data_IF_552757726483
#
_entry.id   IF_552757726483
#
_cell.length_a   1.000
_cell.length_b   1.000
_cell.length_c   1.000
_cell.angle_alpha   90.00
_cell.angle_beta   90.00
_cell.angle_gamma   90.00
#
_symmetry.space_group_name_H-M   'P 1'
#
loop_
_entity.id
_entity.type
_entity.pdbx_description
1 polymer ?
#
# COMPACT_ATOMS: atom_id res chain seq x y z
N UNK A 1 7.03 -2.49 115.66
CA UNK A 1 6.92 -3.36 114.57
C UNK A 1 6.48 -3.13 113.42
N UNK A 2 6.23 -2.41 112.58
CA UNK A 2 5.13 -1.77 111.73
C UNK A 2 6.26 -0.54 111.74
N UNK A 3 6.60 0.28 110.35
CA UNK A 3 5.53 0.58 108.90
C UNK A 3 6.91 0.67 107.91
N UNK A 4 7.12 0.48 106.79
CA UNK A 4 7.73 0.93 105.35
C UNK A 4 6.87 1.78 105.25
N UNK A 5 7.32 3.07 106.00
CA UNK A 5 6.97 4.23 104.90
C UNK A 5 8.36 5.06 104.21
N UNK A 6 8.29 4.82 102.99
CA UNK A 6 9.20 6.10 102.14
C UNK A 6 8.56 6.46 101.37
N UNK A 7 7.68 7.47 101.37
CA UNK A 7 6.83 8.58 100.64
C UNK A 7 8.25 9.64 100.87
N UNK A 8 8.93 10.22 100.14
CA UNK A 8 9.77 11.83 100.23
C UNK A 8 8.82 12.22 98.60
N UNK A 9 8.45 13.89 99.35
CA UNK A 9 7.69 14.38 98.24
C UNK A 9 8.50 15.91 98.09
N UNK A 10 8.78 15.99 96.95
CA UNK A 10 9.32 17.48 96.79
C UNK A 10 9.98 17.67 96.03
N UNK A 11 9.96 17.62 94.05
CA UNK A 11 10.08 18.94 93.78
C UNK A 11 9.56 19.69 92.59
N UNK A 12 9.02 20.43 92.53
CA UNK A 12 7.71 20.99 90.98
C UNK A 12 9.27 21.35 89.39
N UNK A 13 8.98 20.63 88.56
CA UNK A 13 9.41 21.14 87.58
C UNK A 13 8.26 20.94 86.20
N UNK A 14 7.37 22.00 86.29
CA UNK A 14 6.57 22.19 85.16
C UNK A 14 7.09 22.55 84.15
N UNK A 15 7.50 21.43 83.58
CA UNK A 15 8.22 21.33 81.84
C UNK A 15 6.72 21.32 80.72
N UNK A 16 6.49 22.71 80.40
CA UNK A 16 5.62 22.91 79.35
C UNK A 16 5.78 21.77 78.10
N UNK A 17 4.89 21.17 78.02
CA UNK A 17 4.62 20.03 76.58
C UNK A 17 5.11 20.99 75.26
N UNK A 18 6.18 20.63 74.66
CA UNK A 18 6.17 21.46 73.27
C UNK A 18 5.16 21.00 72.55
N UNK A 19 5.00 22.28 71.77
CA UNK A 19 3.97 22.41 70.98
C UNK A 19 4.27 21.25 69.87
N UNK A 20 4.22 20.07 69.70
CA UNK A 20 4.23 19.21 68.47
C UNK A 20 3.69 20.03 67.48
N UNK A 21 4.14 20.56 66.44
CA UNK A 21 3.87 21.25 65.27
C UNK A 21 3.16 20.06 64.37
N UNK A 22 1.91 20.25 64.06
CA UNK A 22 0.83 19.34 63.18
C UNK A 22 1.60 18.69 62.22
N UNK A 23 2.03 19.71 61.87
CA UNK A 23 2.90 19.55 60.14
C UNK A 23 4.10 18.33 60.54
N UNK A 24 4.68 18.50 61.34
CA UNK A 24 6.25 17.55 61.21
C UNK A 24 5.34 16.38 61.55
N UNK A 25 4.68 16.13 62.20
CA UNK A 25 3.80 14.65 61.90
C UNK A 25 3.08 14.38 60.84
N UNK A 26 2.60 15.05 60.55
CA UNK A 26 2.25 15.12 58.70
C UNK A 26 3.13 14.77 57.52
N UNK A 27 4.51 15.31 57.85
CA UNK A 27 5.41 15.29 57.29
C UNK A 27 6.36 13.85 57.60
N UNK A 28 6.45 13.38 58.71
CA UNK A 28 6.35 11.76 59.16
C UNK A 28 5.89 10.81 58.49
N UNK A 29 4.63 11.04 58.49
CA UNK A 29 3.59 10.19 58.32
C UNK A 29 3.86 9.92 56.98
N UNK A 30 3.76 11.11 55.91
CA UNK A 30 4.45 11.29 54.40
C UNK A 30 5.14 10.33 54.10
N UNK A 31 6.59 10.94 54.77
CA UNK A 31 7.70 10.27 54.26
C UNK A 31 7.58 8.51 54.73
N UNK A 32 6.37 8.37 55.40
CA UNK A 32 6.45 6.46 55.84
C UNK A 32 5.11 5.93 55.12
N UNK A 33 4.88 6.81 54.69
CA UNK A 33 3.71 6.44 53.28
C UNK A 33 4.36 6.25 51.90
N UNK A 34 5.62 7.19 51.45
CA UNK A 34 6.21 6.90 50.25
C UNK A 34 7.12 5.73 50.65
N UNK A 35 7.89 5.79 52.10
CA UNK A 35 8.72 4.62 52.30
C UNK A 35 8.13 3.19 52.16
N UNK A 36 6.82 2.78 52.81
CA UNK A 36 5.56 1.98 52.44
C UNK A 36 5.28 1.27 50.99
N UNK A 37 4.88 2.67 50.09
CA UNK A 37 4.42 2.44 49.03
C UNK A 37 5.90 1.82 48.15
N UNK A 38 7.14 2.50 48.30
CA UNK A 38 7.94 2.00 47.32
C UNK A 38 8.48 0.50 47.80
N UNK A 39 8.05 0.25 48.83
CA UNK A 39 8.67 -1.21 49.64
C UNK A 39 7.58 -2.07 49.22
N UNK A 40 6.21 -2.06 49.16
CA UNK A 40 5.18 -2.42 48.94
C UNK A 40 5.25 -2.74 46.77
N UNK A 41 5.73 -1.83 46.51
CA UNK A 41 6.19 -1.72 44.93
C UNK A 41 7.38 -2.78 44.57
N UNK A 42 8.66 -2.65 45.16
CA UNK A 42 9.86 -3.23 45.45
C UNK A 42 9.17 -4.97 45.40
N UNK A 43 8.42 -5.05 46.68
CA UNK A 43 8.04 -6.38 47.06
C UNK A 43 7.41 -6.84 45.40
N UNK A 44 6.02 -6.52 45.25
CA UNK A 44 5.21 -6.43 44.23
C UNK A 44 6.16 -7.27 43.10
N UNK A 45 7.33 -5.91 42.42
CA UNK A 45 8.23 -6.32 41.62
C UNK A 45 9.13 -7.81 41.57
N UNK A 46 9.45 -8.36 42.88
CA UNK A 46 9.91 -9.32 43.02
C UNK A 46 9.25 -10.40 42.81
N UNK A 47 7.56 -10.37 43.64
CA UNK A 47 6.53 -11.55 43.08
C UNK A 47 6.29 -11.26 41.05
N UNK A 48 6.68 -10.39 40.81
CA UNK A 48 6.14 -10.97 39.42
C UNK A 48 7.76 -11.42 38.66
N UNK A 49 8.70 -10.49 39.12
CA UNK A 49 10.33 -11.36 38.87
C UNK A 49 10.69 -12.58 39.30
N UNK A 50 9.81 -12.72 40.30
CA UNK A 50 9.86 -14.39 41.01
C UNK A 50 8.92 -15.45 40.22
N UNK A 51 7.57 -15.25 39.85
CA UNK A 51 6.65 -15.91 39.06
C UNK A 51 6.83 -15.99 37.59
N UNK A 52 7.66 -15.27 37.04
CA UNK A 52 8.29 -15.71 35.62
C UNK A 52 9.65 -16.99 35.23
N UNK A 53 9.72 -17.23 36.28
CA UNK A 53 10.45 -18.68 36.30
C UNK A 53 9.52 -19.71 36.17
N UNK A 54 8.70 -19.92 36.04
CA UNK A 54 7.55 -21.26 35.90
C UNK A 54 7.65 -21.13 34.35
N UNK A 55 8.76 -22.20 33.99
CA UNK A 55 8.76 -22.18 32.22
C UNK A 55 7.42 -22.83 31.89
N UNK A 56 7.14 -21.60 30.84
CA UNK A 56 6.14 -21.76 30.13
C UNK A 56 7.01 -22.78 29.04
N UNK A 57 6.40 -24.26 29.36
CA UNK A 57 6.62 -25.28 28.63
C UNK A 57 5.77 -24.35 26.64
N UNK A 58 6.80 -24.52 25.60
CA UNK A 58 6.80 -24.03 24.37
C UNK A 58 5.56 -25.02 24.12
N UNK A 59 4.15 -25.08 24.40
CA UNK A 59 3.49 -25.65 23.59
C UNK A 59 3.92 -25.19 21.84
N UNK A 60 4.93 -26.12 21.55
CA UNK A 60 5.01 -26.42 20.19
C UNK A 60 3.39 -26.70 19.62
N UNK A 61 2.72 -25.38 19.54
CA UNK A 61 1.66 -25.88 18.14
C UNK A 61 2.00 -26.19 17.03
N UNK A 62 2.18 -27.99 17.17
CA UNK A 62 2.60 -28.27 15.85
C UNK A 62 1.75 -27.25 14.91
N UNK A 63 2.02 -26.36 14.29
CA UNK A 63 1.21 -25.60 13.53
C UNK A 63 0.58 -26.73 12.41
N UNK A 64 -0.78 -26.69 12.43
CA UNK A 64 -1.56 -27.46 11.73
C UNK A 64 -1.13 -26.91 10.23
N UNK A 65 -1.23 -27.76 9.33
CA UNK A 65 -0.77 -27.31 7.75
C UNK A 65 -2.87 -26.66 7.32
N UNK A 66 -2.61 -25.40 6.74
CA UNK A 66 -3.79 -24.89 6.38
C UNK A 66 -4.45 -25.67 5.43
N UNK A 67 -4.99 -26.08 5.90
CA UNK A 67 -5.98 -27.44 4.78
C UNK A 67 -7.06 -26.33 3.93
N UNK A 68 -6.80 -26.38 2.51
CA UNK A 68 -7.54 -26.09 1.32
C UNK A 68 -8.57 -26.95 0.88
N UNK A 69 -9.45 -27.86 1.90
CA UNK A 69 -10.48 -28.54 1.80
C UNK A 69 -11.59 -28.10 0.52
N UNK A 70 -11.86 -27.03 0.87
CA UNK A 70 -13.29 -25.94 -0.13
C UNK A 70 -12.57 -25.19 -1.10
N UNK A 71 -11.44 -25.96 -2.06
CA UNK A 71 -10.40 -25.08 -3.18
C UNK A 71 -11.05 -25.92 -4.25
N UNK A 72 -11.75 -25.70 -5.58
CA UNK A 72 -11.67 -26.07 -6.47
C UNK A 72 -10.32 -26.71 -6.85
N UNK A 73 -9.89 -27.76 -7.88
CA UNK A 73 -8.60 -27.96 -8.15
C UNK A 73 -7.96 -26.99 -8.91
N UNK A 74 -8.67 -26.63 -9.84
CA UNK A 74 -8.34 -25.32 -11.18
C UNK A 74 -7.76 -24.16 -10.37
N UNK A 75 -8.64 -23.31 -9.03
CA UNK A 75 -7.88 -22.74 -8.16
C UNK A 75 -6.90 -22.53 -7.08
N UNK A 76 -6.21 -23.77 -7.07
CA UNK A 76 -5.40 -24.11 -6.06
C UNK A 76 -3.71 -23.95 -6.03
N UNK A 77 -3.53 -23.72 -7.81
CA UNK A 77 -2.04 -23.21 -7.60
C UNK A 77 -2.15 -21.24 -7.38
N UNK A 78 -3.20 -20.65 -7.38
CA UNK A 78 -3.12 -19.33 -7.24
C UNK A 78 -3.71 -18.84 -5.83
N UNK A 79 -3.64 -20.07 -4.77
CA UNK A 79 -4.21 -19.39 -3.44
C UNK A 79 -2.60 -20.40 -2.60
N UNK A 80 -2.62 -18.93 -1.59
CA UNK A 80 -1.15 -19.00 -1.10
C UNK A 80 -1.23 -19.21 0.25
N UNK A 81 -0.38 -19.41 0.90
CA UNK A 81 -0.10 -19.24 2.58
C UNK A 81 1.03 -18.74 2.96
N UNK A 82 1.55 -17.92 2.46
CA UNK A 82 2.47 -17.36 2.71
C UNK A 82 2.98 -17.03 4.35
N UNK A 83 3.93 -17.14 4.85
CA UNK A 83 4.86 -17.09 5.76
C UNK A 83 5.96 -15.96 5.80
N UNK A 84 5.36 -14.38 6.52
CA UNK A 84 6.68 -13.47 6.53
C UNK A 84 7.87 -13.89 7.39
N UNK A 85 8.99 -13.59 7.05
CA UNK A 85 9.87 -13.50 7.75
C UNK A 85 10.19 -11.97 9.05
N UNK A 86 9.90 -10.92 8.64
CA UNK A 86 9.56 -10.01 8.98
C UNK A 86 8.26 -9.85 10.23
N UNK A 87 7.53 -10.67 9.84
CA UNK A 87 6.71 -10.26 11.29
C UNK A 87 4.94 -11.53 11.19
N UNK A 88 4.64 -12.07 12.92
CA UNK A 88 3.68 -12.91 12.31
C UNK A 88 2.41 -12.80 12.14
N UNK A 89 1.82 -13.64 10.86
CA UNK A 89 0.10 -13.42 10.75
C UNK A 89 -0.95 -13.58 11.54
N UNK A 90 -0.14 -14.38 12.41
CA UNK A 90 -1.11 -14.68 13.97
C UNK A 90 -2.29 -15.08 13.52
N UNK A 91 -3.38 -14.91 13.59
CA UNK A 91 -5.17 -15.48 13.06
C UNK A 91 -5.17 -15.43 11.79
N UNK A 92 -4.55 -14.76 11.13
CA UNK A 92 -4.31 -14.63 9.97
C UNK A 92 -3.90 -15.53 9.17
N UNK A 93 -2.85 -16.43 9.49
CA UNK A 93 -1.76 -17.41 8.84
C UNK A 93 -2.49 -17.96 8.10
N UNK A 94 -3.90 -18.84 8.41
CA UNK A 94 -4.18 -19.50 7.59
C UNK A 94 -5.67 -18.99 6.59
N UNK A 95 -5.32 -17.56 6.58
CA UNK A 95 -6.02 -16.83 5.80
C UNK A 95 -5.19 -17.16 4.23
N UNK A 96 -6.35 -17.38 3.15
CA UNK A 96 -5.65 -17.60 1.74
C UNK A 96 -5.67 -16.11 0.82
N UNK A 97 -4.04 -16.66 0.41
CA UNK A 97 -3.35 -15.07 -0.40
C UNK A 97 -3.84 -15.22 -1.54
N UNK A 98 -4.36 -14.40 -2.63
CA UNK A 98 -3.97 -14.30 -4.26
C UNK A 98 -2.43 -13.47 -4.57
N UNK A 99 -1.92 -14.10 -5.33
CA UNK A 99 -1.32 -13.01 -5.98
C UNK A 99 -1.47 -12.16 -7.37
N UNK A 100 -1.37 -11.04 -7.60
CA UNK A 100 -1.60 -10.18 -8.80
C UNK A 100 -0.79 -9.19 -9.10
N UNK A 101 -0.85 -8.75 -10.15
CA UNK A 101 0.32 -7.73 -10.63
C UNK A 101 -0.88 -6.94 -11.57
N UNK A 102 -0.77 -5.68 -11.45
CA UNK A 102 -1.45 -4.47 -12.39
C UNK A 102 -0.23 -4.47 -13.51
N UNK A 103 -0.65 -5.00 -14.75
CA UNK A 103 0.41 -4.11 -16.04
C UNK A 103 -0.45 -3.59 -16.86
N UNK A 104 0.56 -2.25 -16.57
CA UNK A 104 0.40 -1.03 -17.36
C UNK A 104 1.26 -0.32 -18.70
N UNK A 105 1.21 0.80 -19.14
CA UNK A 105 1.90 1.93 -19.46
C UNK A 105 1.77 3.15 -18.58
N UNK A 106 2.81 3.79 -18.74
CA UNK A 106 2.71 5.53 -18.09
C UNK A 106 1.49 5.88 -18.51
N UNK A 107 0.65 6.80 -17.85
CA UNK A 107 -0.14 7.71 -17.59
C UNK A 107 -1.39 6.62 -18.28
N UNK A 108 -1.74 5.28 -18.21
CA UNK A 108 -3.08 4.66 -18.57
C UNK A 108 -4.24 4.46 -17.48
N UNK A 109 -3.88 5.49 -15.95
CA UNK A 109 -5.03 5.38 -15.07
C UNK A 109 -4.81 4.50 -13.93
N UNK A 110 -3.34 3.67 -13.72
CA UNK A 110 -3.12 2.53 -13.11
C UNK A 110 -2.77 2.69 -11.54
N UNK A 111 -2.27 4.54 -11.51
CA UNK A 111 -1.97 5.04 -10.32
C UNK A 111 -3.51 5.06 -9.21
N UNK A 112 -4.41 5.61 -10.05
CA UNK A 112 -6.07 6.25 -9.97
C UNK A 112 -6.18 4.67 -9.42
N UNK A 113 -6.42 3.23 -10.16
CA UNK A 113 -6.93 1.85 -10.18
C UNK A 113 -6.29 1.53 -9.23
N UNK A 114 -4.77 1.68 -9.03
CA UNK A 114 -4.14 0.71 -7.73
C UNK A 114 -4.89 1.52 -6.38
N UNK A 115 -5.14 3.12 -6.46
CA UNK A 115 -5.62 3.57 -5.07
C UNK A 115 -6.83 3.30 -4.96
N UNK A 116 -7.84 2.81 -5.79
CA UNK A 116 -9.33 2.08 -5.54
C UNK A 116 -8.72 0.70 -5.04
N UNK A 117 -7.80 0.06 -5.25
CA UNK A 117 -7.98 -1.83 -4.76
C UNK A 117 -7.63 -1.42 -3.47
N UNK A 118 -6.67 -0.48 -3.09
CA UNK A 118 -5.88 -0.07 -1.98
C UNK A 118 -6.71 0.41 -1.19
N UNK A 119 -8.14 0.63 -1.37
CA UNK A 119 -9.37 1.03 -0.40
C UNK A 119 -9.74 -0.55 0.06
N UNK A 120 -9.69 -1.44 -0.62
CA UNK A 120 -10.09 -2.57 0.13
C UNK A 120 -9.23 -3.35 1.11
N UNK A 121 -10.09 -3.15 2.38
CA UNK A 121 -9.08 -3.73 3.84
C UNK A 121 -8.55 -4.93 3.38
N UNK A 122 -8.73 -5.74 2.34
CA UNK A 122 -7.73 -7.15 2.30
C UNK A 122 -6.97 -7.23 1.24
N UNK A 123 -7.19 -6.01 0.18
CA UNK A 123 -6.00 -5.84 -0.88
C UNK A 123 -4.86 -4.67 -0.63
N UNK A 124 -3.19 -5.15 -0.76
CA UNK A 124 -2.36 -4.64 -0.71
C UNK A 124 -1.36 -4.67 -2.00
N UNK A 125 -1.84 -3.66 -2.84
CA UNK A 125 -0.75 -3.39 -4.05
C UNK A 125 0.56 -2.14 -3.83
N UNK A 126 1.35 -2.97 -4.05
CA UNK A 126 3.03 -2.32 -3.52
C UNK A 126 3.41 -1.00 -4.25
N UNK A 127 2.52 -0.34 -5.15
CA UNK A 127 3.41 0.87 -6.10
C UNK A 127 4.06 -0.45 -7.29
N UNK A 128 4.85 0.60 -7.43
CA UNK A 128 6.12 0.51 -8.51
C UNK A 128 7.37 -0.13 -8.15
N UNK A 129 7.37 -0.92 -7.48
CA UNK A 129 8.46 -1.79 -7.07
C UNK A 129 9.64 -1.35 -7.79
N UNK A 130 9.41 -2.33 -9.38
CA UNK A 130 10.53 -1.97 -10.48
C UNK A 130 10.62 -0.61 -11.04
N UNK A 131 10.28 0.62 -10.82
CA UNK A 131 10.70 2.23 -10.39
C UNK A 131 11.77 2.23 -10.51
N UNK A 132 12.74 1.48 -9.47
CA UNK A 132 14.00 1.37 -8.90
C UNK A 132 14.75 0.88 -9.74
N UNK A 133 15.75 1.33 -10.52
CA UNK A 133 16.97 0.23 -11.49
C UNK A 133 17.42 -0.81 -10.55
N UNK A 134 18.08 -0.70 -9.02
CA UNK A 134 18.84 -1.94 -8.74
C UNK A 134 17.94 -3.29 -8.92
N UNK A 135 16.17 -3.02 -8.50
CA UNK A 135 15.72 -3.85 -8.75
C UNK A 135 15.27 -4.81 -9.75
N UNK A 136 15.72 -4.17 -10.79
CA UNK A 136 15.27 -4.71 -12.34
C UNK A 136 16.67 -4.61 -12.98
N UNK A 137 18.03 -5.11 -12.16
CA UNK A 137 19.42 -4.79 -12.84
C UNK A 137 19.47 -6.28 -14.06
N UNK A 138 18.71 -7.34 -13.60
CA UNK A 138 18.49 -8.53 -13.82
C UNK A 138 17.38 -9.33 -13.70
N UNK A 139 17.14 -10.42 -14.33
CA UNK A 139 16.39 -11.40 -14.09
C UNK A 139 16.11 -11.94 -13.01
N UNK A 140 17.11 -12.68 -12.27
CA UNK A 140 17.27 -13.09 -10.77
C UNK A 140 16.98 -12.16 -9.71
N UNK A 141 16.97 -10.84 -9.50
CA UNK A 141 17.32 -9.73 -8.80
C UNK A 141 15.54 -9.52 -9.16
N UNK A 142 15.09 -9.67 -10.16
CA UNK A 142 13.27 -9.30 -10.53
C UNK A 142 13.00 -10.30 -9.57
N UNK A 143 13.16 -11.80 -10.21
CA UNK A 143 12.19 -12.71 -9.25
C UNK A 143 12.72 -12.85 -7.55
N UNK A 144 13.88 -12.24 -7.40
CA UNK A 144 14.10 -12.82 -5.61
C UNK A 144 13.49 -11.30 -5.36
N UNK A 145 13.34 -10.47 -5.87
CA UNK A 145 12.13 -8.92 -5.36
C UNK A 145 10.63 -9.65 -5.52
N UNK A 146 10.21 -10.39 -6.52
CA UNK A 146 8.92 -10.85 -6.49
C UNK A 146 8.91 -11.80 -4.98
N UNK A 147 9.54 -13.02 -4.96
CA UNK A 147 9.33 -13.74 -3.96
C UNK A 147 9.17 -12.97 -2.32
N UNK A 148 10.28 -12.08 -2.38
CA UNK A 148 9.77 -11.15 -0.81
C UNK A 148 8.49 -10.25 -0.75
N UNK A 149 7.77 -10.02 -1.95
CA UNK A 149 6.50 -9.17 -2.01
C UNK A 149 5.67 -10.34 -1.75
N UNK A 150 5.70 -11.42 -2.51
CA UNK A 150 4.45 -12.38 -2.22
C UNK A 150 4.41 -13.32 -0.89
N UNK A 151 5.93 -13.34 -0.51
CA UNK A 151 5.96 -13.55 0.73
C UNK A 151 5.43 -12.52 2.31
N UNK A 152 4.98 -11.41 1.44
CA UNK A 152 4.56 -10.25 2.41
C UNK A 152 5.60 -9.45 2.92
N UNK A 153 7.04 -9.96 2.60
CA UNK A 153 8.07 -9.33 3.49
C UNK A 153 8.64 -7.82 2.95
N UNK A 154 7.70 -7.44 1.84
CA UNK A 154 7.87 -5.82 1.62
C UNK A 154 6.66 -4.49 1.74
N UNK A 155 8.02 -4.02 2.99
CA UNK A 155 7.00 -2.80 3.68
C UNK A 155 7.18 -2.04 2.61
N UNK A 156 6.07 -1.46 2.48
CA UNK A 156 5.25 -0.12 1.99
C UNK A 156 4.15 0.47 2.81
N UNK A 157 3.91 1.78 2.52
CA UNK A 157 2.65 2.38 2.83
C UNK A 157 1.06 1.41 2.95
N UNK A 158 1.28 0.78 1.58
CA UNK A 158 0.20 -0.17 1.51
C UNK A 158 0.00 -1.48 2.01
N UNK A 159 1.24 -1.78 2.85
CA UNK A 159 1.12 -3.57 3.49
C UNK A 159 0.23 -2.92 4.68
N UNK A 160 -0.34 -4.03 4.38
CA UNK A 160 -1.42 -4.76 5.26
C UNK A 160 -1.45 -6.31 5.66
N UNK A 161 -0.42 -5.83 6.83
CA UNK A 161 0.52 -7.50 7.36
C UNK A 161 -0.29 -8.49 7.76
N UNK A 162 -1.36 -8.16 8.50
CA UNK A 162 -1.91 -9.30 9.07
C UNK A 162 -3.01 -9.88 8.27
N UNK A 163 -4.23 -9.43 8.02
CA UNK A 163 -5.15 -10.43 7.15
C UNK A 163 -5.52 -9.84 5.64
N UNK A 164 -4.17 -9.85 5.09
CA UNK A 164 -4.26 -9.77 3.45
C UNK A 164 -4.90 -11.06 2.36
N UNK A 165 -5.48 -10.73 1.57
CA UNK A 165 -6.45 -11.55 0.73
C UNK A 165 -5.55 -11.79 -0.02
N UNK A 166 -5.59 -10.30 -1.20
CA UNK A 166 -4.72 -10.22 -2.42
C UNK A 166 -3.47 -9.38 -2.24
N UNK A 167 -2.18 -9.59 -2.89
CA UNK A 167 -1.21 -8.99 -2.75
C UNK A 167 -0.58 -8.61 -3.73
N UNK A 168 0.24 -7.98 -4.48
CA UNK A 168 0.29 -7.50 -6.09
C UNK A 168 1.17 -5.99 -5.81
N UNK A 169 1.70 -6.02 -7.11
CA UNK A 169 2.51 -4.89 -7.18
C UNK A 169 1.63 -4.37 -8.49
N UNK A 170 1.84 -2.63 -8.37
CA UNK A 170 1.84 -2.10 -9.98
C UNK A 170 3.35 -2.14 -10.44
N UNK A 171 3.08 -2.52 -12.14
CA UNK A 171 3.94 -2.96 -12.94
C UNK A 171 3.89 -2.37 -14.62
N UNK A 172 4.91 -1.50 -14.67
CA UNK A 172 5.01 -0.74 -15.99
C UNK A 172 5.68 -1.36 -17.34
N UNK A 173 5.10 -1.48 -18.13
CA UNK A 173 5.79 -2.84 -19.27
C UNK A 173 7.10 -2.25 -19.25
N UNK A 174 7.69 -1.09 -19.48
CA UNK A 174 8.99 -0.89 -20.03
C UNK A 174 9.99 -0.98 -18.63
N UNK A 175 9.44 -1.17 -17.66
CA UNK A 175 10.67 -1.57 -16.59
C UNK A 175 10.78 -2.69 -16.39
N UNK A 176 11.23 -3.80 -17.26
CA UNK A 176 11.87 -4.85 -17.15
C UNK A 176 11.03 -5.90 -17.26
N UNK A 177 9.82 -5.76 -17.29
CA UNK A 177 8.35 -6.68 -17.67
C UNK A 177 8.49 -7.45 -18.90
N UNK A 178 8.76 -6.65 -20.23
CA UNK A 178 8.71 -7.14 -21.73
C UNK A 178 10.43 -7.51 -22.39
N UNK A 179 11.23 -7.14 -21.34
CA UNK A 179 12.89 -7.43 -21.38
C UNK A 179 13.01 -9.24 -21.04
N UNK A 180 12.35 -9.21 -19.94
CA UNK A 180 12.83 -10.48 -19.04
C UNK A 180 11.24 -11.52 -19.45
N UNK A 181 10.34 -11.26 -20.42
CA UNK A 181 9.31 -12.09 -20.42
C UNK A 181 9.29 -13.22 -20.19
N UNK A 182 9.67 -13.94 -20.62
CA UNK A 182 9.87 -15.15 -20.64
C UNK A 182 9.91 -16.30 -19.16
N UNK A 183 10.70 -15.88 -18.55
CA UNK A 183 11.33 -16.18 -17.10
C UNK A 183 10.36 -15.62 -16.20
N UNK A 184 9.81 -14.37 -16.40
CA UNK A 184 8.65 -13.33 -15.37
C UNK A 184 7.16 -14.24 -15.89
N UNK A 185 6.49 -15.02 -17.44
CA UNK A 185 5.46 -15.60 -17.25
C UNK A 185 5.53 -16.55 -17.30
N UNK A 186 6.51 -17.56 -17.16
CA UNK A 186 7.13 -18.90 -16.47
C UNK A 186 7.04 -18.82 -14.44
N UNK A 187 7.34 -17.59 -13.95
CA UNK A 187 7.23 -17.53 -12.66
C UNK A 187 5.92 -17.33 -12.16
N UNK A 188 4.62 -16.74 -13.14
CA UNK A 188 3.34 -15.88 -12.98
C UNK A 188 2.70 -17.58 -13.35
N UNK A 189 2.88 -18.70 -13.94
CA UNK A 189 2.05 -19.63 -14.08
C UNK A 189 2.72 -20.65 -12.71
N UNK A 190 4.10 -20.28 -12.46
CA UNK A 190 4.84 -21.31 -11.48
C UNK A 190 3.92 -21.01 -10.06
N UNK A 191 4.01 -19.59 -10.12
CA UNK A 191 3.54 -19.23 -8.60
C UNK A 191 2.13 -18.36 -8.57
N UNK A 192 1.09 -18.79 -9.21
CA UNK A 192 -0.06 -18.61 -9.55
C UNK A 192 -0.42 -16.92 -9.46
N UNK A 193 0.41 -15.97 -10.16
CA UNK A 193 0.57 -14.41 -10.07
C UNK A 193 -0.67 -14.37 -11.17
N UNK A 194 -1.71 -13.65 -11.09
CA UNK A 194 -2.72 -13.06 -11.63
C UNK A 194 -2.56 -11.64 -12.37
N UNK A 195 -2.58 -11.47 -13.49
CA UNK A 195 -2.02 -10.36 -14.17
C UNK A 195 -3.52 -9.89 -14.74
N UNK A 196 -3.51 -8.21 -14.24
CA UNK A 196 -4.51 -7.35 -14.63
C UNK A 196 -4.01 -6.23 -15.70
N UNK A 197 -4.19 -6.55 -17.02
CA UNK A 197 -3.97 -6.02 -17.85
C UNK A 197 -4.79 -4.22 -17.48
N UNK A 198 -4.12 -3.25 -17.29
CA UNK A 198 -4.85 -1.74 -17.36
C UNK A 198 -4.04 -0.96 -18.55
N UNK A 199 -5.16 -0.28 -19.74
CA UNK A 199 -4.57 0.41 -20.82
C UNK A 199 -5.35 1.11 -20.34
N UNK A 200 -4.87 2.25 -22.25
CA UNK A 200 -6.32 3.60 -22.57
C UNK A 200 -6.42 3.43 -23.56
N UNK A 201 -7.27 3.53 -23.84
CA UNK A 201 -7.82 3.33 -25.19
C UNK A 201 -7.20 5.01 -26.03
N UNK A 202 -7.81 5.90 -25.96
CA UNK A 202 -6.97 7.49 -25.57
C UNK A 202 -6.02 7.49 -25.72
N UNK A 203 -4.49 7.01 -26.90
CA UNK A 203 -3.08 7.25 -26.74
C UNK A 203 -2.94 8.53 -27.48
N UNK A 204 -3.94 9.34 -27.50
CA UNK A 204 -2.90 10.76 -28.34
C UNK A 204 -2.96 11.58 -26.82
N UNK A 205 -4.48 11.39 -25.87
CA UNK A 205 -4.57 11.78 -24.83
C UNK A 205 -3.65 11.43 -23.33
N UNK A 206 -3.73 9.98 -23.91
CA UNK A 206 -2.43 9.89 -22.76
C UNK A 206 -0.96 10.05 -23.29
N UNK A 207 -0.86 10.44 -24.17
CA UNK A 207 0.54 11.56 -25.06
C UNK A 207 0.50 12.39 -24.38
N UNK A 208 -0.73 13.77 -24.26
CA UNK A 208 -0.97 15.32 -23.74
C UNK A 208 -0.77 14.86 -22.45
N UNK A 209 -0.70 13.94 -21.67
CA UNK A 209 -0.57 13.81 -20.28
C UNK A 209 0.59 13.35 -20.01
N UNK A 210 1.61 12.49 -20.80
CA UNK A 210 2.98 11.87 -20.77
C UNK A 210 3.51 13.35 -20.55
N UNK A 211 3.29 14.51 -21.52
CA UNK A 211 4.04 15.78 -22.18
C UNK A 211 3.74 16.73 -20.95
N UNK A 212 2.33 16.80 -20.51
CA UNK A 212 2.27 17.81 -19.21
C UNK A 212 3.26 17.46 -18.08
N UNK A 213 2.95 15.72 -17.40
CA UNK A 213 3.93 15.45 -16.61
C UNK A 213 4.98 15.68 -16.62
N UNK A 214 5.82 15.72 -17.92
CA UNK A 214 7.06 15.76 -17.53
C UNK A 214 7.51 17.28 -17.66
N UNK A 215 6.87 18.18 -17.91
CA UNK A 215 6.82 19.52 -18.01
C UNK A 215 6.51 19.94 -16.86
N UNK A 216 5.63 19.22 -15.76
CA UNK A 216 5.77 19.83 -14.49
C UNK A 216 7.24 19.11 -13.63
N UNK A 217 7.52 17.84 -13.95
CA UNK A 217 8.95 17.16 -13.41
C UNK A 217 10.01 18.43 -13.48
N UNK A 218 9.80 19.60 -14.30
CA UNK A 218 11.09 20.19 -14.24
C UNK A 218 10.46 21.81 -13.68
N UNK A 219 9.33 22.11 -14.23
CA UNK A 219 8.52 23.64 -14.40
C UNK A 219 8.16 23.62 -12.67
N UNK A 220 7.94 22.50 -12.28
CA UNK A 220 7.25 22.29 -10.77
C UNK A 220 6.24 23.45 -10.17
N UNK A 221 5.37 22.96 -11.05
CA UNK A 221 4.07 23.94 -11.46
C UNK A 221 3.37 24.43 -9.63
N UNK A 222 3.64 23.55 -8.31
CA UNK A 222 2.85 23.73 -7.20
C UNK A 222 3.67 23.87 -6.21
N UNK A 223 4.14 25.06 -6.39
CA UNK A 223 4.98 25.36 -5.17
C UNK A 223 6.57 24.74 -4.92
N UNK A 224 7.19 24.46 -6.34
CA UNK A 224 8.05 24.01 -6.51
C UNK A 224 8.51 22.42 -6.22
N UNK A 225 7.35 21.97 -6.17
CA UNK A 225 7.22 20.71 -6.08
C UNK A 225 6.39 20.06 -7.61
N UNK A 226 7.30 18.78 -7.96
CA UNK A 226 6.10 18.16 -8.76
C UNK A 226 5.23 17.14 -8.58
N UNK A 227 3.96 17.32 -9.24
CA UNK A 227 2.81 16.04 -8.80
C UNK A 227 2.77 15.44 -9.79
N UNK A 228 2.53 14.20 -9.97
CA UNK A 228 2.37 13.12 -11.01
C UNK A 228 1.04 12.87 -10.92
N UNK A 229 0.45 13.07 -9.82
CA UNK A 229 -1.12 12.87 -9.05
C UNK A 229 -1.62 14.00 -8.16
N UNK A 230 -3.01 14.05 -8.33
CA UNK A 230 -3.17 15.32 -7.01
C UNK A 230 -4.73 14.76 -6.41
N UNK A 231 -4.76 15.53 -5.38
CA UNK A 231 -6.08 15.46 -4.88
C UNK A 231 -6.82 16.63 -4.36
N UNK A 232 -7.05 17.46 -5.22
CA UNK A 232 -7.09 18.41 -5.18
C UNK A 232 -7.70 19.03 -6.48
N UNK A 233 -8.77 19.69 -6.42
CA UNK A 233 -9.34 20.21 -7.95
C UNK A 233 -8.50 21.34 -8.14
N UNK A 234 -8.14 21.89 -7.21
CA UNK A 234 -7.27 23.13 -7.61
C UNK A 234 -6.22 22.91 -8.32
N UNK A 235 -5.54 22.21 -7.84
CA UNK A 235 -4.00 22.00 -8.29
C UNK A 235 -4.39 20.90 -9.35
N UNK A 236 -5.21 20.62 -9.87
CA UNK A 236 -5.55 19.61 -11.11
C UNK A 236 -5.45 21.01 -12.56
N UNK A 237 -6.39 21.75 -11.95
CA UNK A 237 -6.83 23.21 -12.66
C UNK A 237 -5.03 23.97 -13.01
N UNK A 238 -4.38 24.20 -12.00
CA UNK A 238 -3.09 24.00 -12.28
C UNK A 238 -2.29 23.23 -13.39
N UNK A 239 -1.85 22.12 -13.03
CA UNK A 239 -1.23 21.21 -13.81
C UNK A 239 -2.28 21.01 -15.57
N UNK A 240 -3.39 20.91 -15.24
CA UNK A 240 -3.91 20.98 -16.79
C UNK A 240 -4.05 22.09 -17.66
N UNK A 241 -2.87 23.26 -17.64
CA UNK A 241 -3.14 24.81 -17.92
C UNK A 241 -1.93 24.80 -18.73
N UNK A 242 -0.51 23.82 -18.54
CA UNK A 242 0.33 23.64 -19.57
C UNK A 242 0.07 22.72 -20.53
N UNK A 243 0.02 23.69 -22.05
CA UNK A 243 -0.67 22.73 -23.28
C UNK A 243 0.69 22.20 -23.86
N UNK A 244 0.83 21.27 -24.22
CA UNK A 244 1.88 20.65 -24.75
C UNK A 244 2.10 20.97 -26.92
N UNK A 245 3.02 21.33 -27.01
CA UNK A 245 3.03 21.22 -28.62
C UNK A 245 3.57 19.47 -29.05
N UNK A 246 2.80 19.23 -29.97
CA UNK A 246 2.90 17.80 -30.21
C UNK A 246 3.87 17.44 -31.69
N UNK A 247 4.68 17.14 -31.79
CA UNK A 247 5.82 16.72 -32.78
C UNK A 247 5.07 15.32 -33.80
N UNK A 248 4.12 16.34 -34.94
CA UNK A 248 3.89 15.69 -35.76
C UNK A 248 4.64 14.73 -36.71
N UNK A 249 5.20 14.75 -36.63
CA UNK A 249 6.87 14.03 -37.53
C UNK A 249 6.27 12.62 -36.75
N UNK A 250 6.88 12.44 -35.74
CA UNK A 250 6.72 11.83 -34.77
C UNK A 250 5.44 10.68 -33.81
N UNK A 251 4.58 11.72 -34.61
CA UNK A 251 3.25 11.14 -34.02
C UNK A 251 2.47 10.08 -33.62
N UNK A 252 2.27 9.35 -34.96
CA UNK A 252 1.87 8.47 -35.42
C UNK A 252 2.49 7.32 -35.20
N UNK A 253 4.46 6.71 -35.54
CA UNK A 253 5.19 6.24 -34.78
C UNK A 253 5.33 5.93 -33.04
N UNK A 254 4.95 7.06 -32.66
CA UNK A 254 4.74 7.13 -31.23
C UNK A 254 3.41 6.16 -30.98
N UNK A 255 2.14 6.81 -31.42
CA UNK A 255 1.02 5.99 -31.05
C UNK A 255 1.42 4.10 -31.49
N UNK A 256 1.28 4.06 -32.42
CA UNK A 256 1.52 2.92 -33.01
C UNK A 256 2.86 1.82 -31.66
N UNK A 257 3.74 2.33 -31.38
CA UNK A 257 4.74 1.42 -30.91
C UNK A 257 3.84 1.34 -29.12
N UNK A 258 3.36 2.03 -28.48
CA UNK A 258 3.06 2.16 -27.56
C UNK A 258 1.18 0.81 -27.51
N UNK A 259 0.92 0.98 -28.85
CA UNK A 259 -0.01 0.11 -29.25
C UNK A 259 0.53 -1.53 -29.52
N UNK A 260 1.58 -1.76 -30.26
CA UNK A 260 2.50 -2.69 -30.55
C UNK A 260 2.67 -3.11 -28.84
N UNK A 261 3.24 -2.32 -28.08
CA UNK A 261 3.69 -2.93 -26.58
C UNK A 261 2.63 -3.67 -26.27
N UNK A 262 0.91 -2.98 -26.29
CA UNK A 262 0.08 -3.97 -25.46
C UNK A 262 0.15 -4.66 -26.08
N UNK A 263 -0.19 -5.10 -27.22
CA UNK A 263 -0.61 -5.86 -28.33
C UNK A 263 0.46 -7.76 -27.91
N UNK A 264 1.69 -7.39 -27.70
CA UNK A 264 3.03 -8.10 -27.93
C UNK A 264 2.54 -8.62 -26.02
N UNK A 265 2.72 -7.56 -24.91
CA UNK A 265 2.16 -7.76 -23.43
C UNK A 265 1.09 -8.59 -23.54
N UNK A 266 0.14 -8.55 -24.15
CA UNK A 266 -0.94 -9.62 -24.06
C UNK A 266 -0.71 -10.85 -24.66
N UNK A 267 -0.25 -10.61 -25.65
CA UNK A 267 0.19 -11.81 -26.44
C UNK A 267 1.25 -13.04 -25.55
N UNK A 268 2.76 -11.99 -25.07
CA UNK A 268 3.52 -13.13 -24.05
C UNK A 268 2.73 -13.73 -23.05
N UNK A 269 1.48 -13.12 -22.32
CA UNK A 269 0.86 -13.72 -20.86
C UNK A 269 -0.47 -14.25 -21.43
N UNK A 270 -0.55 -14.74 -22.44
CA UNK A 270 -1.85 -15.40 -23.19
C UNK A 270 -2.24 -16.81 -22.21
N UNK A 271 -0.84 -17.50 -21.40
CA UNK A 271 -0.98 -18.53 -20.95
C UNK A 271 -1.15 -18.37 -19.64
N UNK A 272 -0.72 -16.79 -19.66
CA UNK A 272 -1.19 -17.07 -17.70
C UNK A 272 -2.85 -16.68 -17.28
N UNK A 273 -3.18 -16.54 -15.96
CA UNK A 273 -4.54 -16.25 -15.63
C UNK A 273 -4.48 -14.66 -15.70
N UNK A 274 -5.39 -13.91 -16.46
CA UNK A 274 -5.24 -12.44 -16.61
C UNK A 274 -6.78 -12.42 -17.10
N UNK A 275 -6.87 -10.54 -16.89
CA UNK A 275 -8.00 -10.18 -17.72
C UNK A 275 -7.40 -8.52 -17.84
N UNK A 276 -8.35 -8.07 -19.03
CA UNK A 276 -7.87 -6.94 -19.80
C UNK A 276 -8.81 -5.68 -19.37
N UNK A 277 -8.74 -4.77 -18.99
CA UNK A 277 -9.37 -3.41 -18.86
C UNK A 277 -8.74 -2.59 -19.63
N UNK A 278 -9.89 -1.67 -19.83
CA UNK A 278 -9.73 0.09 -20.06
C UNK A 278 -9.97 0.69 -19.05
N UNK A 279 -9.14 2.08 -19.11
CA UNK A 279 -9.44 3.06 -18.25
C UNK A 279 -10.80 3.51 -18.61
N UNK A 280 -10.84 3.65 -19.63
CA UNK A 280 -12.48 3.92 -20.17
C UNK A 280 -13.37 3.30 -19.73
N UNK A 281 -13.76 2.24 -19.76
CA UNK A 281 -14.41 1.49 -19.17
C UNK A 281 -14.73 1.52 -18.12
N UNK A 282 -13.98 1.18 -17.28
CA UNK A 282 -13.88 1.54 -15.61
C UNK A 282 -14.57 2.76 -15.52
N UNK A 283 -14.12 3.82 -16.08
CA UNK A 283 -14.91 5.52 -15.76
C UNK A 283 -16.20 5.42 -16.44
N UNK A 284 -16.85 5.08 -17.02
CA UNK A 284 -17.75 4.83 -17.92
C UNK A 284 -19.09 3.81 -16.33
N UNK A 285 -18.52 2.69 -16.35
CA UNK A 285 -19.01 1.70 -15.64
C UNK A 285 -18.50 1.08 -14.72
N UNK A 286 -18.33 1.39 -13.73
CA UNK A 286 -17.75 1.17 -11.60
C UNK A 286 -17.87 -0.48 -11.67
N UNK A 287 -19.09 -1.08 -12.31
CA UNK A 287 -19.26 -2.27 -11.84
C UNK A 287 -18.46 -3.08 -12.10
N UNK A 288 -17.27 -2.97 -13.09
CA UNK A 288 -16.35 -3.40 -13.77
C UNK A 288 -15.27 -3.66 -12.63
N UNK A 289 -15.23 -2.85 -11.69
CA UNK A 289 -14.61 -3.08 -9.74
C UNK A 289 -15.28 -4.60 -9.48
N UNK A 290 -16.34 -4.70 -9.46
CA UNK A 290 -16.87 -5.68 -8.73
C UNK A 290 -16.20 -7.30 -9.17
N UNK A 291 -16.47 -7.07 -11.23
CA UNK A 291 -15.47 -8.04 -11.70
C UNK A 291 -13.78 -7.94 -11.15
N UNK A 292 -13.34 -7.20 -11.09
CA UNK A 292 -11.92 -7.04 -10.28
C UNK A 292 -11.47 -8.25 -8.92
N UNK A 293 -12.40 -7.59 -7.94
CA UNK A 293 -12.75 -8.19 -6.55
C UNK A 293 -13.16 -9.74 -7.06
N UNK A 294 -13.96 -9.92 -7.87
CA UNK A 294 -14.50 -11.43 -8.06
C UNK A 294 -13.22 -12.34 -8.49
N UNK A 295 -12.11 -11.35 -9.36
CA UNK A 295 -11.36 -11.87 -10.05
C UNK A 295 -9.95 -12.44 -9.02
N UNK A 296 -9.84 -11.34 -7.86
CA UNK A 296 -8.95 -11.48 -6.80
C UNK A 296 -10.09 -12.74 -5.96
N UNK A 297 -11.39 -12.66 -6.03
CA UNK A 297 -11.36 -13.44 -5.16
C UNK A 297 -11.66 -13.07 -3.35
N UNK A 298 -11.53 -11.70 -3.72
CA UNK A 298 -12.34 -11.00 -2.22
C UNK A 298 -13.97 -10.69 -2.85
N UNK A 299 -14.13 -10.44 -1.14
CA UNK A 299 -15.66 -10.08 -0.71
C UNK A 299 -15.60 -8.37 -1.85
N UNK A 300 -16.51 -8.41 -2.24
CA UNK A 300 -16.84 -7.40 -3.01
C UNK A 300 -17.35 -5.70 -1.81
N UNK A 301 -16.65 -4.66 -2.25
CA UNK A 301 -16.73 -3.68 -1.17
C UNK A 301 -16.54 -2.79 -2.59
N UNK A 302 -17.39 -1.43 -1.76
CA UNK A 302 -17.18 -0.31 -2.45
C UNK A 302 -15.92 0.34 -2.36
N UNK A 303 -15.26 0.32 -3.76
CA UNK A 303 -13.41 1.12 -3.72
C UNK A 303 -13.65 2.40 -4.14
N UNK A 304 -13.31 3.07 -3.21
CA UNK A 304 -12.62 4.88 -3.38
C UNK A 304 -11.52 5.13 -3.79
N UNK A 305 -11.44 6.14 -4.24
CA UNK A 305 -10.49 6.87 -4.50
C UNK A 305 -10.12 8.32 -4.29
N UNK A 306 -9.38 9.07 -3.76
CA UNK A 306 -9.18 10.77 -3.58
C UNK A 306 -8.00 11.12 -5.01
N UNK A 307 -7.87 10.15 -5.91
CA UNK A 307 -7.45 11.03 -6.83
C UNK A 307 -8.38 11.59 -7.53
N UNK A 308 -7.80 13.17 -8.23
CA UNK A 308 -8.93 13.47 -9.48
C UNK A 308 -8.12 13.55 -10.77
N UNK A 309 -9.01 13.27 -11.69
CA UNK A 309 -8.53 13.45 -13.15
C UNK A 309 -7.99 14.69 -13.68
N UNK A 310 -6.67 15.47 -13.81
CA UNK A 310 -5.84 16.21 -14.33
C UNK A 310 -6.59 16.86 -15.52
N UNK A 311 -6.71 16.30 -16.49
CA UNK A 311 -6.85 17.13 -17.87
C UNK A 311 -8.82 16.44 -18.39
N UNK A 312 -9.35 17.50 -18.23
CA UNK A 312 -10.85 17.44 -18.58
C UNK A 312 -10.90 17.88 -19.85
N UNK A 313 -12.32 17.59 -20.43
CA UNK A 313 -12.56 18.65 -21.36
C UNK A 313 -11.91 17.54 -22.65
N UNK A 314 -12.28 18.39 -24.27
CA UNK A 314 -11.52 17.68 -25.44
C UNK A 314 -10.23 18.30 -25.68
N UNK A 315 -9.53 17.40 -26.34
CA UNK A 315 -8.23 17.21 -26.46
C UNK A 315 -7.90 19.02 -27.30
N UNK A 316 -8.84 19.35 -28.22
CA UNK A 316 -8.12 20.97 -28.99
C UNK A 316 -7.74 22.01 -27.67
N UNK A 317 -8.47 21.75 -26.75
CA UNK A 317 -8.31 23.02 -25.58
C UNK A 317 -7.50 22.56 -24.72
N UNK A 318 -6.31 21.67 -24.92
CA UNK A 318 -5.37 20.80 -24.14
C UNK A 318 -3.43 20.95 -24.97
N UNK A 319 -3.74 21.09 -26.39
CA UNK A 319 -2.97 21.19 -27.08
C UNK A 319 -2.82 22.34 -27.98
N UNK A 320 -1.15 22.64 -27.92
CA UNK A 320 -1.21 24.16 -28.32
C UNK A 320 -1.60 24.36 -30.02
N UNK A 321 -0.57 23.12 -30.48
CA UNK A 321 -0.50 23.01 -31.99
C UNK A 321 -1.64 21.98 -32.75
N UNK A 322 -2.98 21.97 -32.04
CA UNK A 322 -4.12 21.31 -32.69
C UNK A 322 -4.28 21.20 -34.21
N UNK A 323 -4.47 22.21 -34.54
CA UNK A 323 -4.97 21.88 -36.07
C UNK A 323 -3.79 20.83 -36.81
N UNK A 324 -2.46 21.39 -36.46
CA UNK A 324 -1.67 20.24 -37.38
C UNK A 324 -1.73 18.61 -36.93
N UNK A 325 -1.85 18.64 -35.41
CA UNK A 325 -1.94 17.24 -34.71
C UNK A 325 -3.68 16.87 -35.49
N UNK A 326 -4.49 17.52 -35.41
CA UNK A 326 -5.83 17.00 -36.13
C UNK A 326 -5.37 16.87 -37.55
N UNK A 327 -4.90 17.35 -38.38
CA UNK A 327 -4.55 16.97 -39.73
C UNK A 327 -3.91 16.05 -40.10
N UNK A 328 -2.74 15.58 -39.29
CA UNK A 328 -1.85 14.46 -39.49
C UNK A 328 -3.10 12.73 -38.73
N UNK A 329 -3.82 13.10 -38.40
CA UNK A 329 -4.32 11.93 -37.66
C UNK A 329 -5.34 11.31 -38.06
N UNK A 330 -6.44 12.59 -39.06
CA UNK A 330 -6.92 12.26 -39.59
C UNK A 330 -6.83 11.51 -40.95
N UNK A 331 -7.80 10.42 -41.41
CA UNK A 331 -7.41 9.39 -42.26
C UNK A 331 -6.66 8.39 -41.80
N UNK A 332 -6.42 8.33 -40.67
CA UNK A 332 -5.51 7.44 -40.18
C UNK A 332 -5.85 6.18 -38.81
N UNK A 333 -5.72 5.30 -38.74
CA UNK A 333 -6.07 4.06 -37.67
C UNK A 333 -6.25 5.27 -36.60
N UNK A 334 -5.71 6.07 -36.12
CA UNK A 334 -6.01 6.51 -34.91
C UNK A 334 -6.43 7.73 -34.60
N UNK A 335 -7.47 7.98 -35.96
CA UNK A 335 -8.49 9.42 -36.12
C UNK A 335 -9.38 9.66 -35.06
N UNK A 336 -9.90 8.01 -34.73
CA UNK A 336 -10.47 8.17 -33.29
C UNK A 336 -10.15 8.91 -31.97
N UNK A 337 -9.13 8.91 -31.85
CA UNK A 337 -8.24 9.51 -30.41
C UNK A 337 -8.20 10.98 -30.59
N UNK A 338 -8.88 11.61 -31.83
CA UNK A 338 -9.30 13.20 -31.42
C UNK A 338 -11.08 13.61 -30.86
N UNK A 339 -11.10 12.05 -30.60
CA UNK A 339 -13.09 11.99 -29.74
C UNK A 339 -12.36 12.32 -28.36
N UNK A 340 -13.75 12.49 -27.37
CA UNK A 340 -13.39 12.00 -26.49
C UNK A 340 -13.44 10.58 -25.89
N UNK A 341 -12.91 10.42 -24.90
CA UNK A 341 -12.82 9.56 -24.33
C UNK A 341 -14.00 8.23 -23.96
N UNK A 342 -14.89 8.64 -24.05
CA UNK A 342 -16.43 7.80 -24.05
C UNK A 342 -17.34 7.81 -25.29
N UNK A 343 -16.71 8.21 -26.91
CA UNK A 343 -17.06 8.21 -27.98
C UNK A 343 -16.35 7.55 -28.69
N UNK A 344 -15.28 6.50 -28.26
CA UNK A 344 -14.35 5.77 -29.10
C UNK A 344 -14.47 3.94 -28.42
#
# INVERSE_FOLDING_TARGET
MADDFCFFTMDSFIIKPPKKSPMMLRMVVLIFAMVCGVYICSVGLKQIGVRSSGGLSSIHVVEKPCEATDIEPSEKPYVHFPKPNTFSRAECACNRVRYFAILSTQRSGSGWFETLLNSHMNISSNGEIFSVKVRKSNVSTILETLDKLYNLDFLTSASKNECTAAVGLKWMLNQGLMQHQEQIVEYFKTRGVSAIFLFRRNLLRRMVSMLANSYDQNAKLLNGTHKSHTHSPKEAVILASYKPTINTTLLIPNLKQVDDMAVKAVGYFNSTRHIILYYEDIIKNQTILNYVQDFLKVPRKDLHSHQVKIHKGPLSSQVENWVDVEKTLKGTPYESFLHADYKI
#
